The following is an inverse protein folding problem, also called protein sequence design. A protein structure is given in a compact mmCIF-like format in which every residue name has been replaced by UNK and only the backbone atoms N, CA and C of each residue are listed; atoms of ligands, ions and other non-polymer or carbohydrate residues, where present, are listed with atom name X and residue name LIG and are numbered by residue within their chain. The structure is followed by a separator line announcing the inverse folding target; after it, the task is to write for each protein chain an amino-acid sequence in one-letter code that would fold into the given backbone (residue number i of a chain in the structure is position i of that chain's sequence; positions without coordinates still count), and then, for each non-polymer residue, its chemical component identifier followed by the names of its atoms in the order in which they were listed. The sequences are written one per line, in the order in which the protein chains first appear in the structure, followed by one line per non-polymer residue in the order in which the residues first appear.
data_IF_608610953985
#
_entry.id   IF_608610953985
#
_cell.length_a   1.000
_cell.length_b   1.000
_cell.length_c   1.000
_cell.angle_alpha   90.00
_cell.angle_beta   90.00
_cell.angle_gamma   90.00
#
_symmetry.space_group_name_H-M   'P 1'
#
loop_
_entity.id
_entity.type
_entity.pdbx_description
1 polymer ?
#
# COMPACT_ATOMS: atom_id res chain seq x y z
N UNK A 1 15.36 -9.96 -13.70
CA UNK A 1 14.07 -10.22 -14.66
C UNK A 1 12.98 -9.90 -13.15
N UNK A 2 12.05 -8.64 -12.89
CA UNK A 2 11.24 -8.90 -11.91
C UNK A 2 10.10 -9.97 -12.35
N UNK A 3 10.46 -11.10 -11.65
CA UNK A 3 9.44 -11.99 -12.06
C UNK A 3 8.26 -11.86 -11.04
N UNK A 4 6.89 -11.54 -12.27
CA UNK A 4 5.56 -11.44 -11.44
C UNK A 4 5.46 -11.90 -10.17
N UNK A 5 5.84 -13.28 -10.14
CA UNK A 5 5.45 -14.17 -8.85
C UNK A 5 6.69 -13.57 -7.82
N UNK A 6 7.56 -12.79 -7.53
CA UNK A 6 7.99 -12.41 -6.38
C UNK A 6 7.47 -11.21 -6.22
N UNK A 7 6.58 -10.15 -6.91
CA UNK A 7 5.65 -9.17 -7.11
C UNK A 7 4.64 -9.47 -6.06
N UNK A 8 4.19 -10.48 -6.65
CA UNK A 8 2.84 -10.94 -6.28
C UNK A 8 3.27 -11.43 -4.90
N UNK A 9 3.88 -12.22 -4.50
CA UNK A 9 4.32 -12.87 -3.02
C UNK A 9 4.69 -11.44 -2.02
N UNK A 10 5.57 -10.46 -2.82
CA UNK A 10 5.90 -9.43 -1.82
C UNK A 10 4.50 -8.51 -1.50
N UNK A 11 3.56 -8.15 -2.49
CA UNK A 11 2.45 -7.71 -2.29
C UNK A 11 1.02 -8.27 -1.25
N UNK A 12 1.15 -9.19 -1.23
CA UNK A 12 0.42 -10.42 -0.62
C UNK A 12 1.10 -10.43 1.21
N UNK A 13 2.60 -10.61 0.59
CA UNK A 13 3.39 -10.46 2.49
C UNK A 13 3.16 -8.79 2.94
N UNK A 14 2.89 -8.02 2.37
CA UNK A 14 2.42 -6.49 2.72
C UNK A 14 1.20 -6.89 3.07
N UNK A 15 0.44 -6.88 2.42
CA UNK A 15 -1.27 -6.98 2.37
C UNK A 15 -1.44 -7.73 4.17
N UNK A 16 -0.68 -8.92 4.21
CA UNK A 16 -1.24 -9.55 5.64
C UNK A 16 -0.57 -9.10 6.80
N UNK A 17 0.80 -8.67 6.82
CA UNK A 17 1.29 -7.89 7.66
C UNK A 17 0.78 -6.49 7.90
N UNK A 18 0.01 -5.89 7.22
CA UNK A 18 -0.46 -4.61 6.84
C UNK A 18 -2.21 -4.86 7.85
N UNK A 19 -2.42 -5.99 7.92
CA UNK A 19 -4.19 -6.89 8.34
C UNK A 19 -3.45 -7.20 9.53
N UNK A 20 -2.25 -7.58 10.05
CA UNK A 20 -1.39 -7.88 11.29
C UNK A 20 -1.77 -6.82 12.10
N UNK A 21 -0.95 -5.67 11.75
CA UNK A 21 -0.57 -4.22 12.08
C UNK A 21 -2.03 -3.90 12.72
N UNK A 22 -2.94 -3.52 11.57
CA UNK A 22 -4.35 -3.42 11.49
C UNK A 22 -4.82 -3.77 12.85
N UNK A 23 -5.15 -5.32 12.75
CA UNK A 23 -5.54 -6.06 14.52
C UNK A 23 -5.61 -5.25 15.53
N UNK A 24 -3.64 -5.43 15.56
CA UNK A 24 -2.74 -5.08 16.94
C UNK A 24 -3.14 -3.37 17.24
N UNK A 25 -3.74 -3.09 16.13
CA UNK A 25 -3.70 -1.20 16.37
C UNK A 25 -5.44 -0.65 16.68
N UNK A 26 -6.21 -1.85 16.33
CA UNK A 26 -7.44 -1.56 16.64
C UNK A 26 -7.96 -2.74 17.00
N UNK A 27 -7.86 -3.28 18.26
CA UNK A 27 -8.41 -4.57 18.93
C UNK A 27 -9.60 -3.85 19.37
N UNK A 28 -10.71 -3.86 18.66
CA UNK A 28 -12.17 -3.76 19.54
C UNK A 28 -12.63 -4.72 19.41
N UNK A 29 -13.35 -4.63 20.84
CA UNK A 29 -14.20 -6.12 21.04
C UNK A 29 -15.55 -6.25 20.89
N UNK A 30 -16.47 -7.30 20.20
CA UNK A 30 -17.61 -7.27 20.84
C UNK A 30 -18.91 -6.81 19.30
N UNK A 31 -20.00 -7.11 19.59
CA UNK A 31 -21.01 -6.75 19.01
C UNK A 31 -21.49 -5.62 18.02
N UNK A 32 -21.23 -4.56 19.21
CA UNK A 32 -21.12 -2.77 18.52
C UNK A 32 -20.01 -2.99 17.52
N UNK A 33 -18.83 -3.33 17.63
CA UNK A 33 -17.62 -3.09 16.67
C UNK A 33 -17.91 -3.78 15.43
N UNK A 34 -18.50 -4.63 15.19
CA UNK A 34 -19.05 -5.58 13.83
C UNK A 34 -19.83 -4.51 12.90
N UNK A 35 -20.80 -3.54 13.80
CA UNK A 35 -22.07 -3.04 13.58
C UNK A 35 -21.11 -1.41 12.70
N UNK A 36 -20.28 -0.67 13.47
CA UNK A 36 -19.44 0.41 13.96
C UNK A 36 -18.40 0.08 11.93
N UNK A 37 -17.88 -0.94 12.47
CA UNK A 37 -17.28 -1.61 11.10
C UNK A 37 -17.64 -2.25 9.50
N UNK A 38 -18.87 -2.22 9.83
CA UNK A 38 -19.70 -2.32 8.49
C UNK A 38 -20.15 -0.88 7.99
N UNK A 39 -20.64 -0.08 8.99
CA UNK A 39 -20.81 1.12 8.48
C UNK A 39 -19.60 2.03 8.01
N UNK A 40 -18.46 2.19 8.80
CA UNK A 40 -17.32 2.88 8.62
C UNK A 40 -16.58 2.24 7.35
N UNK A 41 -16.86 0.86 7.19
CA UNK A 41 -16.44 -0.01 5.67
C UNK A 41 -17.33 0.62 4.39
N UNK A 42 -18.32 0.43 4.56
CA UNK A 42 -19.37 0.93 3.40
C UNK A 42 -18.90 2.50 2.99
N UNK A 43 -18.60 3.21 4.32
CA UNK A 43 -18.28 4.87 4.33
C UNK A 43 -17.02 4.99 3.30
N UNK A 44 -16.05 3.68 3.65
CA UNK A 44 -14.50 3.73 2.90
C UNK A 44 -14.87 3.10 1.94
N UNK A 45 -15.55 2.07 1.53
CA UNK A 45 -15.19 1.86 0.19
C UNK A 45 -15.93 3.36 -0.53
N UNK A 46 -17.25 3.81 -0.64
CA UNK A 46 -17.74 4.92 -1.25
C UNK A 46 -16.74 5.99 -1.20
N UNK A 47 -15.81 6.22 -0.46
CA UNK A 47 -14.78 7.16 -0.28
C UNK A 47 -13.39 7.06 -0.86
N UNK A 48 -12.87 5.59 -1.17
CA UNK A 48 -12.34 5.01 -1.98
C UNK A 48 -12.70 4.89 -3.33
N UNK A 49 -13.83 4.77 -3.76
CA UNK A 49 -14.15 4.57 -5.24
C UNK A 49 -14.25 5.84 -5.43
N UNK A 50 -14.62 6.98 -5.14
CA UNK A 50 -14.33 8.76 -5.52
C UNK A 50 -12.92 8.72 -6.01
N UNK A 51 -12.19 8.44 -4.73
CA UNK A 51 -10.38 8.53 -4.97
C UNK A 51 -10.17 7.89 -5.84
N UNK A 52 -10.40 6.59 -6.17
CA UNK A 52 -10.15 6.05 -7.59
C UNK A 52 -10.55 6.65 -8.85
N UNK A 53 -11.79 6.77 -8.85
CA UNK A 53 -12.16 7.72 -9.47
C UNK A 53 -11.78 9.23 -10.31
N UNK A 54 -11.86 10.29 -9.06
CA UNK A 54 -10.64 11.45 -9.18
C UNK A 54 -9.37 11.11 -9.55
N UNK A 55 -8.84 9.91 -9.01
CA UNK A 55 -7.51 9.78 -8.87
C UNK A 55 -6.74 8.96 -10.61
N UNK A 56 -8.16 8.27 -10.93
CA UNK A 56 -7.87 8.15 -12.28
C UNK A 56 -7.80 8.88 -13.33
N UNK A 57 -8.27 10.12 -13.52
CA UNK A 57 -8.10 11.52 -13.75
C UNK A 57 -7.06 12.14 -13.74
N UNK A 58 -6.42 12.39 -12.25
CA UNK A 58 -5.10 12.93 -12.26
C UNK A 58 -4.04 11.59 -12.37
N UNK A 59 -4.33 10.69 -12.65
CA UNK A 59 -3.22 9.57 -12.34
C UNK A 59 -3.06 9.74 -14.62
N UNK A 60 -4.07 9.85 -15.21
CA UNK A 60 -3.83 10.15 -16.65
C UNK A 60 -3.25 11.15 -17.34
N UNK A 61 -3.39 12.34 -16.14
CA UNK A 61 -2.60 13.64 -16.11
C UNK A 61 -0.95 13.41 -15.97
N UNK A 62 -1.07 12.97 -14.39
CA UNK A 62 0.12 12.86 -13.51
C UNK A 62 1.24 11.52 -14.01
N UNK A 63 0.78 10.75 -14.88
CA UNK A 63 1.38 9.86 -14.82
C UNK A 63 2.79 9.88 -15.27
N UNK A 64 3.21 11.05 -16.27
CA UNK A 64 4.25 11.29 -16.98
C UNK A 64 4.59 11.86 -16.45
N UNK A 65 4.92 12.73 -15.03
CA UNK A 65 5.50 13.01 -13.44
C UNK A 65 5.78 11.95 -12.60
N UNK A 66 4.64 11.13 -12.32
CA UNK A 66 5.32 9.86 -11.84
C UNK A 66 6.09 8.77 -11.77
N UNK A 67 6.08 8.75 -13.28
CA UNK A 67 7.23 7.48 -14.02
C UNK A 67 8.67 7.83 -13.89
N UNK A 68 8.81 9.57 -14.12
CA UNK A 68 10.23 9.93 -13.98
C UNK A 68 10.43 9.97 -12.28
N UNK A 69 9.89 10.53 -11.30
CA UNK A 69 10.06 10.20 -9.93
C UNK A 69 10.32 8.78 -9.30
N UNK A 70 9.36 7.80 -10.22
CA UNK A 70 9.52 6.45 -9.72
C UNK A 70 11.13 5.66 -9.57
N UNK A 71 12.17 5.95 -11.10
CA UNK A 71 12.91 5.75 -11.22
C UNK A 71 14.20 6.60 -10.24
N UNK A 72 13.87 7.51 -9.92
CA UNK A 72 14.55 8.10 -9.06
C UNK A 72 14.89 7.08 -7.48
N UNK A 73 13.20 7.13 -7.04
CA UNK A 73 13.05 6.72 -5.70
C UNK A 73 13.42 5.04 -6.09
N UNK A 74 13.34 4.18 -7.12
CA UNK A 74 14.07 2.84 -6.97
C UNK A 74 15.29 2.78 -6.59
N UNK A 75 15.78 3.94 -7.31
CA UNK A 75 17.19 4.11 -7.36
C UNK A 75 17.54 4.43 -6.02
N UNK A 76 16.85 5.22 -5.50
CA UNK A 76 17.94 5.92 -4.06
C UNK A 76 17.31 4.50 -2.99
N UNK A 77 16.01 3.80 -2.77
CA UNK A 77 15.50 2.63 -2.35
C UNK A 77 16.86 1.56 -2.65
N UNK A 78 17.44 1.12 -3.94
CA UNK A 78 18.25 0.22 -4.18
C UNK A 78 19.78 0.53 -3.72
N UNK A 79 19.86 1.75 -3.79
CA UNK A 79 21.24 2.51 -3.28
C UNK A 79 21.63 2.76 -1.66
N UNK A 80 20.24 2.74 -1.01
CA UNK A 80 19.76 2.29 0.42
C UNK A 80 19.92 0.87 1.13
N UNK A 81 19.07 0.13 0.41
CA UNK A 81 19.32 -1.32 0.49
C UNK A 81 20.78 -1.87 0.48
N UNK A 82 21.70 -1.71 -0.84
CA UNK A 82 22.80 -1.95 -0.66
C UNK A 82 23.56 -1.34 0.40
N UNK A 83 23.74 -0.73 0.97
CA UNK A 83 24.45 0.18 1.86
C UNK A 83 24.38 -0.49 3.02
N UNK A 84 22.93 -0.49 3.28
CA UNK A 84 22.44 -1.52 4.42
C UNK A 84 22.93 -2.92 4.04
N UNK A 85 22.43 -3.30 3.28
CA UNK A 85 23.10 -4.56 3.07
C UNK A 85 24.94 -4.98 3.09
N UNK A 86 25.69 -3.79 2.58
CA UNK A 86 27.55 -3.97 3.26
C UNK A 86 27.84 -3.54 4.69
N UNK A 87 26.67 -2.88 5.72
CA UNK A 87 26.90 -2.45 6.51
C UNK A 87 26.47 -3.73 7.49
N UNK A 88 25.67 -4.78 7.40
CA UNK A 88 25.43 -5.66 8.09
C UNK A 88 25.80 -6.89 8.02
N UNK A 89 27.01 -6.65 6.40
CA UNK A 89 27.70 -8.30 6.59
C UNK A 89 29.27 -7.14 6.90
#
# INVERSE_FOLDING_TARGET
MSNPNKVILGLLGAAAAGVMIGILLAPDKGGEVRKKIADKATDFASRIGELISTGKEKLEEGAGKVANKSGDFAEEINNRIEKTSNSLS
#
